data_IF_632923727069
#
_entry.id   IF_632923727069
#
_cell.length_a   1.000
_cell.length_b   1.000
_cell.length_c   1.000
_cell.angle_alpha   90.00
_cell.angle_beta   90.00
_cell.angle_gamma   90.00
#
_symmetry.space_group_name_H-M   'P 1'
#
loop_
_entity.id
_entity.type
_entity.pdbx_description
1 polymer ?
#
# COMPACT_ATOMS: atom_id res chain seq x y z
N UNK A 1 19.72 -5.30 -5.41
CA UNK A 1 18.95 -6.26 -5.76
C UNK A 1 17.24 -5.98 -6.07
N UNK A 2 16.52 -5.94 -7.01
CA UNK A 2 15.20 -5.61 -7.03
C UNK A 2 14.36 -6.37 -5.96
N UNK A 3 13.84 -5.48 -4.97
CA UNK A 3 12.99 -5.36 -4.52
C UNK A 3 11.70 -6.36 -4.76
N UNK A 4 12.13 -7.73 -4.08
CA UNK A 4 10.90 -8.66 -4.88
C UNK A 4 9.11 -8.31 -3.39
N UNK A 5 8.72 -7.38 -3.73
CA UNK A 5 7.19 -6.77 -3.28
C UNK A 5 6.22 -6.99 -4.17
N UNK A 6 5.15 -7.04 -3.82
CA UNK A 6 3.73 -6.88 -3.74
C UNK A 6 2.55 -6.20 -2.97
N UNK A 7 1.87 -5.00 -3.32
CA UNK A 7 1.47 -4.02 -2.73
C UNK A 7 -0.14 -4.23 -3.26
N UNK A 8 -1.42 -4.24 -2.36
CA UNK A 8 -2.70 -3.79 -2.97
C UNK A 8 -3.26 -2.99 -1.63
N UNK A 9 -3.87 -2.11 -2.61
CA UNK A 9 -4.92 -0.97 -2.39
C UNK A 9 -6.57 -1.50 -2.06
N UNK A 10 -7.05 -1.68 -0.26
CA UNK A 10 -8.09 -2.69 -0.41
C UNK A 10 -8.85 -1.93 -0.39
N UNK A 11 -9.13 -0.09 0.49
CA UNK A 11 -9.81 0.76 0.49
C UNK A 11 -9.73 1.93 0.29
N UNK A 12 -10.30 2.80 -0.57
CA UNK A 12 -10.37 4.25 -0.45
C UNK A 12 -11.20 4.64 0.48
N UNK A 13 -10.91 5.89 1.34
CA UNK A 13 -11.03 6.44 2.29
C UNK A 13 -12.51 7.56 1.98
N UNK A 14 -12.16 7.71 1.01
CA UNK A 14 -12.81 9.14 0.30
C UNK A 14 -14.34 8.34 -0.40
N UNK A 15 -13.73 7.40 -1.40
CA UNK A 15 -14.42 6.61 -2.64
C UNK A 15 -15.14 5.43 -2.06
N UNK A 16 -14.73 4.88 -0.73
CA UNK A 16 -15.19 3.66 -0.32
C UNK A 16 -14.78 2.49 -1.78
N UNK A 17 -15.18 1.84 -0.95
CA UNK A 17 -15.19 -0.16 -2.19
C UNK A 17 -15.05 -0.39 -3.44
N UNK A 18 -15.75 1.06 -4.11
CA UNK A 18 -16.64 0.68 -5.26
C UNK A 18 -15.03 1.82 -6.30
N UNK A 19 -13.76 2.53 -5.51
CA UNK A 19 -12.89 3.21 -6.15
C UNK A 19 -12.25 2.07 -6.97
N UNK A 20 -12.03 3.09 -7.79
CA UNK A 20 -10.96 2.00 -9.33
C UNK A 20 -9.40 2.16 -8.11
N UNK A 21 -9.16 2.78 -7.46
CA UNK A 21 -8.13 2.42 -6.62
C UNK A 21 -7.60 1.04 -5.69
N UNK A 22 -8.88 0.37 -5.47
CA UNK A 22 -9.70 -0.95 -4.45
C UNK A 22 -9.36 -2.30 -5.57
N UNK A 23 -8.17 -2.96 -5.32
CA UNK A 23 -7.79 -4.04 -6.07
C UNK A 23 -6.35 -3.36 -6.80
N UNK A 24 -6.23 -2.32 -6.66
CA UNK A 24 -5.11 -2.09 -7.28
C UNK A 24 -3.60 -3.13 -6.68
N UNK A 25 -3.13 -3.61 -7.58
CA UNK A 25 -1.80 -4.34 -6.94
C UNK A 25 -0.40 -3.72 -7.80
N UNK A 26 0.58 -3.32 -7.34
CA UNK A 26 1.77 -2.83 -7.79
C UNK A 26 2.96 -3.72 -7.28
N UNK A 27 4.27 -3.41 -7.67
CA UNK A 27 4.85 -2.59 -8.46
C UNK A 27 4.54 -2.86 -9.66
N UNK A 28 4.14 -2.09 -10.48
CA UNK A 28 3.57 -2.74 -12.14
C UNK A 28 4.67 -2.99 -13.32
N UNK A 29 4.01 -4.13 -13.72
CA UNK A 29 4.98 -4.64 -14.72
C UNK A 29 5.70 -5.91 -14.30
N UNK A 30 5.74 -6.07 -12.94
CA UNK A 30 6.92 -7.38 -12.49
C UNK A 30 6.49 -8.87 -12.35
N UNK A 31 6.51 -9.08 -13.04
CA UNK A 31 6.60 -10.77 -13.39
C UNK A 31 7.00 -11.72 -11.94
N UNK A 32 6.16 -12.09 -11.60
CA UNK A 32 6.12 -13.10 -10.09
C UNK A 32 5.50 -12.67 -8.62
N UNK A 33 4.71 -11.60 -9.19
CA UNK A 33 4.05 -10.67 -7.82
C UNK A 33 3.00 -11.95 -7.15
N UNK A 34 3.17 -11.63 -5.60
CA UNK A 34 1.75 -12.61 -4.91
C UNK A 34 0.71 -12.37 -5.70
N UNK A 35 -0.29 -13.07 -5.51
CA UNK A 35 -2.10 -13.42 -5.34
C UNK A 35 -2.43 -12.42 -4.62
N UNK A 36 -3.59 -11.52 -4.92
CA UNK A 36 -4.07 -10.65 -3.98
C UNK A 36 -4.68 -10.95 -2.49
N UNK A 37 -4.97 -12.12 -2.67
CA UNK A 37 -5.31 -13.21 -1.50
C UNK A 37 -4.45 -12.88 -0.49
N UNK A 38 -3.28 -13.81 -1.20
CA UNK A 38 -2.17 -13.90 -0.25
C UNK A 38 -1.43 -12.66 0.34
N UNK A 39 -1.69 -11.71 -0.40
CA UNK A 39 -0.85 -10.60 0.46
C UNK A 39 -1.73 -10.44 1.45
N UNK A 40 -3.36 -9.85 1.34
CA UNK A 40 -4.09 -9.67 2.31
C UNK A 40 -4.07 -10.39 3.84
N UNK A 41 -3.68 -12.01 3.47
CA UNK A 41 -3.55 -12.85 4.12
C UNK A 41 -2.54 -12.75 5.15
N UNK A 42 -1.41 -12.22 4.54
CA UNK A 42 -0.36 -12.54 5.20
C UNK A 42 0.72 -11.12 5.02
N UNK A 43 0.65 -10.21 4.36
CA UNK A 43 1.02 -8.90 4.19
C UNK A 43 0.95 -7.94 5.64
N UNK A 44 1.84 -7.05 5.58
CA UNK A 44 1.82 -5.80 6.63
C UNK A 44 0.76 -5.13 6.23
N UNK A 45 0.14 -4.47 7.39
CA UNK A 45 -1.08 -3.45 6.77
C UNK A 45 -0.32 -1.65 6.17
N UNK A 46 -0.94 -1.11 5.36
CA UNK A 46 -0.10 0.22 5.62
C UNK A 46 -1.59 0.77 5.28
N UNK A 47 -1.11 2.14 5.68
CA UNK A 47 -2.34 3.37 5.22
C UNK A 47 -1.35 4.63 4.54
N UNK A 48 -1.95 5.24 3.56
CA UNK A 48 -1.17 5.83 2.46
C UNK A 48 -1.74 7.72 3.38
N UNK A 49 -1.61 8.78 3.89
CA UNK A 49 -1.76 9.63 4.00
C UNK A 49 -1.69 10.99 3.30
N UNK A 50 -2.22 11.83 3.35
CA UNK A 50 -2.05 13.28 2.39
C UNK A 50 -0.92 14.47 4.03
N UNK A 51 -0.70 15.31 2.90
CA UNK A 51 -0.34 16.44 3.68
C UNK A 51 -0.70 17.16 4.88
N UNK A 52 -2.26 16.77 5.02
CA UNK A 52 -2.53 17.10 6.48
C UNK A 52 -2.54 16.23 7.09
N UNK A 53 -2.16 15.11 6.95
CA UNK A 53 -2.32 13.66 7.73
C UNK A 53 -3.41 12.99 7.68
N UNK A 54 -4.37 12.96 6.77
CA UNK A 54 -5.81 12.34 6.86
C UNK A 54 -5.20 10.79 6.00
N UNK A 55 -6.07 9.91 6.28
CA UNK A 55 -5.61 8.51 5.42
C UNK A 55 -6.80 8.74 4.33
N UNK A 56 -5.82 8.43 3.01
CA UNK A 56 -6.31 8.30 1.92
C UNK A 56 -6.80 7.29 1.27
N UNK A 57 -5.85 5.99 1.39
CA UNK A 57 -6.05 4.65 1.26
C UNK A 57 -5.26 3.92 2.21
N UNK A 58 -5.67 2.78 2.54
CA UNK A 58 -5.05 1.39 3.43
C UNK A 58 -5.37 0.35 2.38
N UNK A 59 -4.08 -0.42 2.57
CA UNK A 59 -3.67 -1.65 1.58
C UNK A 59 -2.92 -2.51 2.35
N UNK A 60 -2.47 -3.61 2.07
CA UNK A 60 -1.20 -4.60 2.39
C UNK A 60 0.16 -4.50 1.55
N UNK A 61 0.87 -5.04 2.32
CA UNK A 61 2.41 -5.39 1.31
C UNK A 61 2.94 -6.42 1.48
N UNK A 62 3.18 -7.27 0.79
CA UNK A 62 4.01 -8.74 0.96
C UNK A 62 5.15 -8.66 0.52
N UNK A 63 6.31 -9.02 1.21
CA UNK A 63 7.85 -9.52 0.50
C UNK A 63 8.94 -8.65 0.85
N UNK A 64 9.59 -8.49 0.01
CA UNK A 64 11.29 -8.07 0.15
C UNK A 64 11.01 -6.25 -0.10
N UNK A 65 11.02 -5.46 0.47
CA UNK A 65 10.99 -3.69 0.39
C UNK A 65 11.77 -3.33 1.41
N UNK A 66 12.13 -2.28 1.54
CA UNK A 66 13.03 -1.46 2.32
C UNK A 66 12.55 0.44 2.49
N UNK A 67 11.04 0.47 1.96
CA UNK A 67 10.96 1.70 2.17
C UNK A 67 9.71 2.05 1.74
N UNK A 68 9.11 3.56 1.46
CA UNK A 68 7.78 3.41 1.32
C UNK A 68 7.42 3.10 -0.53
N UNK A 69 7.55 1.68 -0.59
CA UNK A 69 7.31 1.44 -2.32
C UNK A 69 5.90 1.50 -2.41
N UNK A 70 4.93 1.63 -1.52
CA UNK A 70 3.13 1.76 -2.15
C UNK A 70 2.45 3.17 -2.12
N UNK A 71 3.78 3.99 -1.47
CA UNK A 71 3.85 5.58 -1.72
C UNK A 71 4.53 6.12 -2.85
N UNK A 72 6.02 5.55 -3.51
CA UNK A 72 6.68 6.21 -4.37
C UNK A 72 5.43 5.52 -5.68
N UNK A 73 5.13 4.04 -5.85
CA UNK A 73 4.53 3.40 -6.93
C UNK A 73 3.18 4.28 -7.16
N UNK A 74 2.25 5.01 -6.11
CA UNK A 74 0.93 4.87 -6.21
C UNK A 74 0.55 6.09 -5.41
N UNK A 75 1.05 5.86 -4.39
CA UNK A 75 0.60 7.29 -3.43
C UNK A 75 0.80 8.10 -3.44
N UNK A 76 2.09 9.78 -3.90
CA UNK A 76 2.80 10.09 -4.50
C UNK A 76 1.81 11.05 -5.85
N UNK A 77 1.24 10.19 -6.67
CA UNK A 77 0.26 10.51 -7.59
C UNK A 77 -1.32 10.66 -7.47
N UNK A 78 -1.03 10.38 -6.15
CA UNK A 78 -2.80 10.57 -5.62
C UNK A 78 -2.78 11.60 -4.56
N UNK A 79 -2.02 12.51 -4.05
CA UNK A 79 -1.82 12.97 -3.05
C UNK A 79 -1.10 12.85 -1.68
N UNK A 80 -0.83 11.92 -1.83
CA UNK A 80 -0.37 11.36 -0.68
C UNK A 80 1.03 11.61 -0.04
N UNK A 81 1.90 11.89 0.56
CA UNK A 81 3.57 12.36 1.07
C UNK A 81 3.69 11.33 2.67
N UNK A 82 2.94 10.57 3.02
CA UNK A 82 3.47 9.51 4.09
C UNK A 82 2.61 8.53 3.86
N UNK A 83 3.54 7.54 4.48
CA UNK A 83 3.03 5.83 4.39
C UNK A 83 3.43 5.76 5.99
N UNK A 84 2.40 4.81 5.95
CA UNK A 84 2.81 4.23 8.04
C UNK A 84 2.54 2.79 7.74
N UNK A 85 3.15 1.87 8.03
CA UNK A 85 2.73 0.53 8.78
C UNK A 85 2.12 0.50 10.17
N UNK A 86 1.36 -1.30 10.16
CA UNK A 86 0.85 -1.16 11.31
C UNK A 86 1.68 -2.36 11.96
N UNK A 87 2.26 -1.78 13.04
CA UNK A 87 3.40 -2.66 13.74
C UNK A 87 3.04 -2.85 15.08
N UNK A 88 2.70 -3.85 15.86
CA UNK A 88 1.83 -4.23 17.11
C UNK A 88 1.30 -3.50 17.55
N UNK A 89 -0.01 -2.68 16.81
CA UNK A 89 -1.17 -2.28 16.69
C UNK A 89 -1.12 -1.36 16.85
N UNK A 90 0.58 -0.47 16.17
CA UNK A 90 0.81 1.07 16.03
C UNK A 90 0.89 1.37 14.56
N UNK A 91 0.59 2.17 14.17
CA UNK A 91 1.19 2.77 12.93
C UNK A 91 2.28 3.70 12.98
N UNK A 92 3.22 3.47 12.19
CA UNK A 92 4.64 3.86 12.50
C UNK A 92 4.78 4.31 11.22
N UNK A 93 5.09 5.60 10.70
CA UNK A 93 5.69 6.13 9.45
C UNK A 93 7.48 5.61 9.16
N UNK A 94 7.59 5.38 8.15
CA UNK A 94 8.83 4.99 7.42
C UNK A 94 9.76 6.33 6.49
#
# INVERSE_FOLDING_TARGET
MAARYTWVVTRDVLLGDSSDAVGKLGPSGVAGRERFDIVILNGEHFRLLDDAGEVRYIGYILGDYDGPEPLEDYGRKHGCVVIEYERNGKWLPV
#
